data_IF_091192838762
#
_entry.id   IF_091192838762
#
_cell.length_a   1.000
_cell.length_b   1.000
_cell.length_c   1.000
_cell.angle_alpha   90.00
_cell.angle_beta   90.00
_cell.angle_gamma   90.00
#
_symmetry.space_group_name_H-M   'P 1'
#
loop_
_entity.id
_entity.type
_entity.pdbx_description
1 polymer ?
#
# COMPACT_ATOMS: atom_id res chain seq x y z
N UNK A 1 -13.59 -9.83 6.74
CA UNK A 1 -13.66 -8.19 6.79
C UNK A 1 -13.22 -7.44 5.70
N UNK A 2 -11.83 -7.53 5.83
CA UNK A 2 -11.22 -6.95 4.28
C UNK A 2 -11.98 -7.75 2.81
N UNK A 3 -12.61 -8.80 2.74
CA UNK A 3 -13.22 -9.27 1.65
C UNK A 3 -14.68 -8.92 1.55
N UNK A 4 -14.86 -8.63 3.19
CA UNK A 4 -16.65 -8.65 3.12
C UNK A 4 -16.90 -7.03 2.69
N UNK A 5 -16.04 -5.83 2.93
CA UNK A 5 -15.86 -4.55 2.59
C UNK A 5 -15.65 -4.77 0.90
N UNK A 6 -14.35 -5.49 0.62
CA UNK A 6 -14.35 -5.80 -0.95
C UNK A 6 -15.33 -6.11 -1.93
N UNK A 7 -15.99 -6.72 -1.23
CA UNK A 7 -17.25 -7.22 -1.63
C UNK A 7 -18.29 -6.30 -1.86
N UNK A 8 -19.13 -5.16 -0.51
CA UNK A 8 -19.70 -4.22 -0.80
C UNK A 8 -19.25 -3.31 -1.79
N UNK A 9 -17.78 -2.61 -1.75
CA UNK A 9 -17.62 -1.49 -2.49
C UNK A 9 -18.06 -2.23 -3.94
N UNK A 10 -17.44 -3.48 -4.69
CA UNK A 10 -17.71 -4.35 -5.66
C UNK A 10 -19.35 -4.36 -5.79
N UNK A 11 -20.24 -4.67 -4.90
CA UNK A 11 -21.83 -4.62 -5.13
C UNK A 11 -22.18 -2.70 -5.29
N UNK A 12 -21.69 -2.04 -4.81
CA UNK A 12 -21.47 -0.52 -5.03
C UNK A 12 -21.57 -0.19 -6.26
N UNK A 13 -21.04 -0.40 -7.35
CA UNK A 13 -20.79 -0.24 -8.24
C UNK A 13 -21.58 0.14 -9.35
N UNK A 14 -22.17 1.23 -10.30
CA UNK A 14 -23.01 1.02 -11.32
C UNK A 14 -22.91 -0.33 -11.98
N UNK A 15 -23.87 -0.49 -12.90
CA UNK A 15 -24.10 -1.86 -13.41
C UNK A 15 -23.00 -1.38 -14.61
N UNK A 16 -21.73 -2.02 -14.50
CA UNK A 16 -21.11 -1.48 -15.98
C UNK A 16 -21.12 -2.86 -17.28
N UNK A 17 -20.98 -3.21 -18.41
CA UNK A 17 -21.40 -3.68 -19.05
C UNK A 17 -20.67 -4.65 -19.03
N UNK A 18 -19.50 -4.24 -19.02
CA UNK A 18 -18.04 -5.27 -18.81
C UNK A 18 -17.40 -5.12 -17.54
N UNK A 19 -17.01 -6.22 -16.49
CA UNK A 19 -16.24 -6.08 -15.35
C UNK A 19 -15.50 -7.57 -15.66
N UNK A 20 -14.41 -7.49 -15.64
CA UNK A 20 -13.87 -8.53 -15.79
C UNK A 20 -13.07 -9.58 -14.16
N UNK A 21 -13.13 -8.73 -13.61
CA UNK A 21 -12.08 -8.73 -12.47
C UNK A 21 -13.29 -7.81 -11.45
N UNK A 22 -13.08 -8.20 -9.97
CA UNK A 22 -13.51 -7.51 -9.31
C UNK A 22 -12.28 -6.33 -8.18
N UNK A 23 -11.26 -6.83 -8.38
CA UNK A 23 -9.97 -6.01 -7.85
C UNK A 23 -9.00 -6.31 -8.52
N UNK A 24 -8.10 -4.78 -8.03
CA UNK A 24 -7.20 -5.29 -8.65
C UNK A 24 -5.57 -4.54 -8.17
N UNK A 25 -4.79 -4.73 -7.74
CA UNK A 25 -3.64 -4.33 -7.14
C UNK A 25 -2.02 -4.99 -8.16
N UNK A 26 -1.53 -3.62 -8.35
CA UNK A 26 -0.03 -4.37 -8.93
C UNK A 26 1.21 -3.15 -8.04
N UNK A 27 0.87 -3.05 -7.14
CA UNK A 27 1.86 -2.56 -5.96
C UNK A 27 2.33 -3.67 -4.76
N UNK A 28 1.38 -4.40 -4.37
CA UNK A 28 0.89 -5.49 -3.76
C UNK A 28 0.79 -5.27 -2.28
N UNK A 29 0.13 -3.63 -2.19
CA UNK A 29 -0.06 -2.97 -0.84
C UNK A 29 -1.66 -3.69 -0.41
N UNK A 30 -1.88 -4.52 -1.19
CA UNK A 30 -3.07 -4.86 -0.53
C UNK A 30 -2.73 -6.68 0.18
N UNK A 31 -1.65 -6.90 -0.33
CA UNK A 31 -1.10 -7.78 0.59
C UNK A 31 -0.33 -7.75 1.51
N UNK A 32 0.21 -6.03 1.98
CA UNK A 32 0.19 -5.65 3.16
C UNK A 32 -0.81 -5.23 4.21
N UNK A 33 -1.47 -4.63 3.25
CA UNK A 33 -3.32 -4.41 4.14
C UNK A 33 -3.68 -5.62 4.55
N UNK A 34 -3.75 -6.77 4.07
CA UNK A 34 -4.47 -8.07 4.27
C UNK A 34 -3.75 -8.50 5.85
N UNK A 35 -2.11 -8.37 5.66
CA UNK A 35 -1.53 -9.10 6.47
C UNK A 35 -1.99 -8.15 7.84
N UNK A 36 -1.94 -6.83 7.73
CA UNK A 36 -1.75 -5.97 9.13
C UNK A 36 -3.23 -6.26 9.79
N UNK A 37 -4.82 -6.54 8.60
CA UNK A 37 -5.59 -6.38 9.45
C UNK A 37 -6.02 -7.92 9.58
N UNK A 38 -4.63 -8.87 9.63
CA UNK A 38 -5.46 -10.43 9.96
C UNK A 38 -5.36 -10.49 11.16
N UNK A 39 -6.58 -11.29 11.68
CA UNK A 39 -7.42 -11.50 12.92
C UNK A 39 -8.04 -10.15 13.44
N UNK A 40 -8.09 -9.24 12.93
CA UNK A 40 -8.14 -7.85 13.25
C UNK A 40 -7.96 -7.25 14.70
N UNK A 41 -6.49 -7.54 14.93
CA UNK A 41 -5.44 -7.27 15.53
C UNK A 41 -5.08 -5.67 15.68
N UNK A 42 -4.93 -4.93 14.85
CA UNK A 42 -4.47 -3.79 14.43
C UNK A 42 -5.68 -2.83 15.12
N UNK A 43 -6.44 -3.02 16.45
CA UNK A 43 -6.68 -1.78 17.15
C UNK A 43 -5.90 -0.67 17.24
N UNK A 44 -5.87 0.51 17.07
CA UNK A 44 -5.17 1.95 16.75
C UNK A 44 -3.66 1.85 18.15
N UNK A 45 -4.20 1.08 19.10
CA UNK A 45 -2.99 0.48 19.81
C UNK A 45 -2.18 -0.17 20.26
N UNK A 46 -2.34 -1.45 19.67
CA UNK A 46 -1.92 -2.44 19.39
C UNK A 46 -2.03 -3.24 18.31
N UNK A 47 -1.29 -2.55 17.34
CA UNK A 47 -0.50 -3.37 15.98
C UNK A 47 -0.11 -3.93 16.15
N UNK A 48 0.87 -5.20 16.39
CA UNK A 48 2.46 -5.89 16.08
C UNK A 48 3.51 -4.85 15.12
N UNK A 49 4.35 -4.60 15.57
CA UNK A 49 5.71 -3.85 15.18
C UNK A 49 6.07 -4.92 13.67
N UNK A 50 5.53 -6.15 13.98
CA UNK A 50 6.86 -7.09 13.21
C UNK A 50 5.87 -8.38 12.51
N UNK A 51 5.26 -8.78 11.63
CA UNK A 51 4.29 -9.63 10.86
C UNK A 51 5.11 -11.07 11.01
N UNK A 52 4.10 -11.24 11.45
CA UNK A 52 4.36 -13.36 11.72
C UNK A 52 3.96 -14.31 10.65
N UNK A 53 4.76 -15.25 10.68
CA UNK A 53 4.41 -16.30 9.35
C UNK A 53 3.03 -16.37 9.16
N UNK A 54 2.16 -16.76 10.14
CA UNK A 54 1.04 -16.87 9.95
C UNK A 54 0.50 -16.03 9.35
N UNK A 55 0.33 -14.02 9.45
CA UNK A 55 -0.30 -13.53 8.95
C UNK A 55 0.02 -13.10 7.42
N UNK A 56 1.16 -13.47 7.18
CA UNK A 56 2.37 -13.65 5.72
C UNK A 56 1.48 -14.84 5.05
N UNK A 57 1.33 -15.55 5.55
CA UNK A 57 0.64 -16.61 5.07
C UNK A 57 -0.78 -16.39 4.60
N UNK A 58 -1.38 -16.09 5.05
CA UNK A 58 -2.58 -15.94 5.33
C UNK A 58 -3.07 -14.92 3.90
N UNK A 59 -2.36 -13.88 3.72
CA UNK A 59 -2.37 -12.58 2.76
C UNK A 59 -1.57 -13.51 1.35
N UNK A 60 -0.79 -14.12 1.41
CA UNK A 60 -0.07 -14.95 0.02
C UNK A 60 -1.51 -15.94 -0.13
N UNK A 61 -2.25 -16.61 0.89
CA UNK A 61 -3.39 -17.51 0.84
C UNK A 61 -4.20 -16.71 -0.47
N UNK A 62 -4.44 -15.26 0.41
CA UNK A 62 -5.84 -15.18 -0.09
C UNK A 62 -5.49 -14.46 -1.47
N UNK A 63 -4.15 -13.97 -1.73
CA UNK A 63 -4.19 -13.39 -3.03
C UNK A 63 -3.99 -14.19 -4.02
N UNK A 64 -3.29 -15.62 -3.65
CA UNK A 64 -3.48 -16.28 -4.29
C UNK A 64 -4.97 -17.18 -4.96
N UNK A 65 -6.06 -17.25 -3.75
CA UNK A 65 -7.61 -17.61 -4.53
C UNK A 65 -7.93 -16.81 -4.82
N UNK A 66 -7.73 -15.06 -4.91
CA UNK A 66 -8.23 -13.98 -5.81
C UNK A 66 -7.70 -14.39 -7.22
N UNK A 67 -6.46 -14.63 -7.53
CA UNK A 67 -6.12 -15.38 -8.82
C UNK A 67 -6.73 -16.46 -9.42
N UNK A 68 -6.82 -17.13 -8.67
CA UNK A 68 -7.10 -18.90 -9.22
C UNK A 68 -8.85 -18.66 -9.58
N UNK A 69 -9.61 -17.73 -8.86
CA UNK A 69 -11.06 -17.37 -9.10
C UNK A 69 -11.28 -16.62 -10.03
N UNK A 70 -10.40 -16.03 -10.90
CA UNK A 70 -10.30 -14.79 -11.38
C UNK A 70 -11.22 -13.41 -10.78
N UNK A 71 -11.02 -13.54 -9.80
CA UNK A 71 -11.26 -12.02 -9.00
C UNK A 71 -10.47 -10.70 -9.41
N UNK A 72 -9.15 -11.08 -9.45
CA UNK A 72 -8.02 -9.75 -9.88
C UNK A 72 -6.78 -10.75 -11.05
N UNK A 73 -6.91 -10.25 -11.66
CA UNK A 73 -5.53 -10.38 -12.69
C UNK A 73 -4.29 -10.88 -12.16
N UNK A 74 -3.48 -11.83 -12.84
CA UNK A 74 -2.20 -12.46 -12.38
C UNK A 74 -1.54 -11.49 -12.46
N UNK A 75 -0.73 -10.61 -12.24
CA UNK A 75 0.07 -9.43 -12.53
C UNK A 75 1.81 -9.69 -11.73
N UNK A 76 1.99 -11.09 -11.28
CA UNK A 76 2.97 -11.17 -9.87
C UNK A 76 4.00 -11.25 -11.12
N UNK A 77 4.20 -11.83 -12.45
CA UNK A 77 4.94 -11.86 -13.45
C UNK A 77 5.68 -11.22 -14.03
N UNK A 78 4.55 -9.60 -13.91
CA UNK A 78 5.03 -8.64 -14.61
C UNK A 78 6.44 -7.81 -14.17
N UNK A 79 7.28 -7.16 -15.14
CA UNK A 79 7.90 -5.67 -14.14
C UNK A 79 7.51 -5.13 -13.74
N UNK A 80 7.96 -4.18 -12.82
CA UNK A 80 7.44 -3.26 -12.06
C UNK A 80 6.69 -1.93 -13.09
N UNK A 81 7.74 -1.70 -14.48
CA UNK A 81 7.07 -1.10 -15.91
C UNK A 81 5.95 -1.54 -16.22
N UNK A 82 6.02 -2.75 -16.59
CA UNK A 82 4.50 -3.75 -16.95
C UNK A 82 3.37 -3.43 -16.37
N UNK A 83 3.45 -3.44 -14.84
CA UNK A 83 2.69 -3.18 -13.87
C UNK A 83 2.33 -1.74 -13.82
N UNK A 84 3.16 -0.86 -13.88
CA UNK A 84 2.34 0.69 -14.39
C UNK A 84 1.97 0.77 -15.30
N UNK A 85 2.76 0.23 -16.48
CA UNK A 85 1.86 0.38 -17.86
C UNK A 85 0.17 -0.37 -17.75
N UNK A 86 0.08 -1.35 -16.83
CA UNK A 86 -0.95 -2.26 -16.95
C UNK A 86 -1.95 -1.24 -16.01
N UNK A 87 -1.84 -0.92 -14.89
CA UNK A 87 -2.54 -0.07 -14.20
C UNK A 87 -3.15 1.12 -14.91
N UNK A 88 -2.07 1.79 -15.57
CA UNK A 88 -2.21 3.09 -16.56
C UNK A 88 -3.11 3.10 -17.51
N UNK A 89 -2.77 2.12 -18.55
CA UNK A 89 -3.59 1.38 -19.67
C UNK A 89 -5.29 1.55 -19.96
N UNK A 90 -5.23 2.49 -20.17
CA UNK A 90 -7.52 2.94 -20.28
C UNK A 90 -8.21 1.64 -20.36
N UNK A 91 -6.94 0.49 -20.88
CA UNK A 91 -7.95 -0.84 -21.16
C UNK A 91 -8.00 -2.14 -20.10
N UNK A 92 -7.62 -1.65 -19.01
CA UNK A 92 -6.88 -3.02 -17.69
C UNK A 92 -7.57 -1.97 -16.72
N UNK A 93 -7.37 -1.56 -15.21
CA UNK A 93 -7.77 -1.17 -14.54
C UNK A 93 -8.90 -0.88 -14.14
N UNK A 94 -9.42 0.56 -15.39
CA UNK A 94 -10.74 1.18 -15.02
C UNK A 94 -11.93 0.52 -16.02
N UNK A 95 -11.60 -0.09 -17.07
CA UNK A 95 -12.52 -1.11 -17.73
C UNK A 95 -13.04 -2.33 -17.37
N UNK A 96 -11.95 -3.14 -16.40
CA UNK A 96 -12.17 -4.63 -15.72
C UNK A 96 -12.05 -4.73 -15.09
N UNK A 97 -11.63 -3.76 -14.03
CA UNK A 97 -11.79 -3.62 -12.53
C UNK A 97 -13.03 -2.73 -11.94
N UNK A 98 -13.67 -3.54 -10.72
CA UNK A 98 -14.64 -2.78 -9.90
C UNK A 98 -14.00 -1.95 -9.37
N UNK A 99 -13.08 -2.27 -8.04
CA UNK A 99 -12.19 -1.36 -7.38
C UNK A 99 -11.11 -1.76 -7.71
N UNK A 100 -9.57 -0.58 -7.56
CA UNK A 100 -8.46 -0.80 -7.75
C UNK A 100 -7.02 0.23 -6.59
N UNK A 101 -5.93 -0.58 -6.60
CA UNK A 101 -5.37 0.06 -5.65
C UNK A 101 -4.44 1.00 -6.40
N UNK A 102 -4.35 2.50 -5.97
CA UNK A 102 -3.66 3.66 -6.84
C UNK A 102 -2.82 4.56 -6.37
N UNK A 103 -1.95 5.01 -6.79
CA UNK A 103 -1.30 6.42 -6.07
C UNK A 103 -1.92 7.53 -6.32
N UNK A 104 -1.87 8.73 -5.14
CA UNK A 104 -2.65 9.55 -5.19
C UNK A 104 -2.36 10.57 -6.08
N UNK A 105 -1.16 10.61 -6.60
CA UNK A 105 -0.30 11.29 -7.77
C UNK A 105 -1.33 10.94 -9.39
N UNK A 106 -2.02 9.54 -9.35
CA UNK A 106 -2.79 9.59 -10.27
C UNK A 106 -4.11 9.20 -10.26
N UNK A 107 -4.87 10.53 -9.09
CA UNK A 107 -6.28 11.24 -9.26
C UNK A 107 -6.77 11.35 -9.86
N UNK A 108 -5.86 12.57 -11.08
CA UNK A 108 -6.18 13.52 -11.72
C UNK A 108 -6.49 12.88 -13.13
N UNK A 109 -5.56 12.42 -13.17
CA UNK A 109 -5.24 11.30 -14.56
C UNK A 109 -6.85 10.41 -14.59
N UNK A 110 -6.63 10.12 -13.89
CA UNK A 110 -8.29 9.20 -13.56
C UNK A 110 -9.56 9.81 -13.87
N UNK A 111 -9.33 11.04 -13.00
CA UNK A 111 -11.05 12.02 -12.90
C UNK A 111 -10.87 12.75 -14.33
N UNK A 112 -10.15 13.07 -14.88
CA UNK A 112 -9.75 13.15 -16.39
C UNK A 112 -10.91 12.40 -17.35
N UNK A 113 -11.34 10.98 -16.67
CA UNK A 113 -11.37 10.26 -17.74
C UNK A 113 -12.85 9.95 -17.41
N UNK A 114 -13.25 9.70 -16.08
CA UNK A 114 -15.08 9.35 -15.56
C UNK A 114 -14.55 9.79 -14.19
N UNK A 115 -15.47 9.51 -13.83
CA UNK A 115 -15.75 10.07 -11.93
C UNK A 115 -15.22 9.02 -11.12
N UNK A 116 -14.34 8.86 -10.56
CA UNK A 116 -13.91 7.81 -9.36
C UNK A 116 -14.36 8.35 -8.17
N UNK A 117 -14.71 7.15 -7.18
CA UNK A 117 -14.58 7.07 -5.40
C UNK A 117 -13.38 7.29 -5.53
N UNK A 118 -12.98 7.86 -4.36
CA UNK A 118 -11.50 7.24 -3.22
C UNK A 118 -12.31 6.73 -2.50
N UNK A 119 -11.29 5.21 -1.62
CA UNK A 119 -11.48 4.73 0.00
C UNK A 119 -10.20 4.72 0.30
N UNK A 120 -9.91 4.86 1.23
CA UNK A 120 -8.89 3.64 2.17
C UNK A 120 -9.11 2.85 2.09
N UNK A 121 -7.88 1.60 2.24
CA UNK A 121 -8.13 0.20 2.22
C UNK A 121 -9.18 -0.48 3.11
N UNK A 122 -9.86 -1.32 2.99
CA UNK A 122 -10.90 -1.84 3.69
C UNK A 122 -10.39 -2.44 4.95
N UNK A 123 -11.44 -2.45 6.17
CA UNK A 123 -11.60 -2.69 7.59
C UNK A 123 -12.33 -2.19 8.27
N UNK A 124 -13.12 -2.62 8.45
CA UNK A 124 -14.56 -2.68 9.25
C UNK A 124 -15.31 -1.13 9.96
N UNK A 125 -16.18 -0.53 9.41
CA UNK A 125 -17.05 0.24 9.67
C UNK A 125 -16.61 1.67 10.32
N UNK A 126 -15.64 1.66 10.69
CA UNK A 126 -14.82 3.24 11.02
C UNK A 126 -13.54 3.96 10.77
N UNK A 127 -13.20 3.25 9.87
CA UNK A 127 -11.50 3.07 9.34
C UNK A 127 -10.37 3.05 10.19
N UNK A 128 -10.92 1.50 10.87
CA UNK A 128 -10.22 0.59 11.16
C UNK A 128 -9.16 -0.17 10.47
N UNK A 129 -9.34 -0.32 9.17
CA UNK A 129 -8.41 -0.83 8.30
C UNK A 129 -7.23 -0.46 7.94
N UNK A 130 -6.11 -1.18 8.55
CA UNK A 130 -4.79 -0.47 7.78
C UNK A 130 -4.30 0.06 6.95
N UNK A 131 -4.51 1.04 6.50
CA UNK A 131 -3.77 1.43 5.51
C UNK A 131 -1.63 1.35 5.55
N UNK A 132 -1.68 0.71 4.70
CA UNK A 132 0.15 0.28 3.85
C UNK A 132 0.72 1.99 3.69
N UNK A 133 1.34 2.00 4.78
CA UNK A 133 2.00 3.72 4.44
C UNK A 133 3.65 3.61 3.98
N UNK A 134 3.49 4.06 2.80
CA UNK A 134 5.23 3.90 2.33
C UNK A 134 5.53 5.41 2.83
N UNK A 135 6.64 5.38 3.72
CA UNK A 135 7.31 6.47 3.98
C UNK A 135 8.92 6.72 3.17
N UNK A 136 9.29 7.91 2.77
CA UNK A 136 10.45 8.65 2.08
C UNK A 136 10.91 9.09 3.40
N UNK A 137 12.02 8.96 3.91
CA UNK A 137 12.98 9.15 5.32
C UNK A 137 14.51 9.91 4.67
N UNK A 138 14.99 10.77 5.70
CA UNK A 138 16.80 10.81 5.55
C UNK A 138 17.28 10.02 6.50
N UNK A 139 18.10 9.88 6.14
CA UNK A 139 19.02 8.45 7.42
C UNK A 139 20.62 9.37 7.69
N UNK A 140 21.23 9.14 8.50
CA UNK A 140 22.44 9.66 9.44
C UNK A 140 23.24 8.15 8.97
N UNK A 141 24.14 7.82 8.64
CA UNK A 141 24.99 6.70 8.98
C UNK A 141 25.55 6.53 10.17
N UNK A 142 26.19 5.85 10.51
CA UNK A 142 26.33 5.50 11.77
C UNK A 142 28.10 5.68 12.12
N UNK A 143 28.77 5.53 10.96
CA UNK A 143 29.85 6.69 10.45
C UNK A 143 30.09 7.87 10.31
N UNK A 144 28.93 8.59 11.00
CA UNK A 144 29.44 10.56 10.06
C UNK A 144 30.33 10.96 11.45
N UNK A 145 31.32 11.43 10.46
CA UNK A 145 32.70 12.66 11.14
C UNK A 145 31.66 14.00 11.78
N UNK A 146 30.70 14.21 11.10
CA UNK A 146 29.85 15.26 11.89
C UNK A 146 27.81 14.89 12.11
N UNK A 147 27.88 14.23 13.03
CA UNK A 147 26.52 13.59 12.91
C UNK A 147 25.75 14.97 13.90
N UNK A 148 26.06 15.79 14.34
CA UNK A 148 25.17 16.89 14.98
C UNK A 148 24.78 17.90 14.02
N UNK A 149 25.79 17.97 12.90
CA UNK A 149 25.78 19.26 11.73
C UNK A 149 24.70 18.19 10.66
N UNK A 150 24.98 17.11 10.63
CA UNK A 150 23.92 16.42 9.44
C UNK A 150 22.61 16.44 9.97
N UNK A 151 22.24 16.32 11.57
CA UNK A 151 20.91 16.20 12.12
C UNK A 151 20.12 17.67 12.10
N UNK A 152 21.04 18.83 12.09
CA UNK A 152 20.64 20.33 12.04
C UNK A 152 19.89 20.27 10.38
N UNK A 153 20.77 19.82 9.42
CA UNK A 153 20.45 19.98 8.29
C UNK A 153 19.31 18.99 8.26
N UNK A 154 19.18 18.03 8.40
CA UNK A 154 17.55 16.94 8.36
C UNK A 154 16.71 17.56 9.29
N UNK A 155 16.64 18.41 10.44
CA UNK A 155 15.39 19.06 11.16
C UNK A 155 15.50 20.09 10.24
N UNK A 156 16.03 20.57 9.18
CA UNK A 156 15.70 21.77 8.20
C UNK A 156 14.77 21.57 7.05
N UNK A 157 15.36 20.06 6.81
CA UNK A 157 14.77 19.89 5.26
C UNK A 157 13.51 19.22 6.04
N UNK A 158 13.30 18.67 7.25
CA UNK A 158 11.77 18.48 7.20
C UNK A 158 10.65 19.27 7.84
N UNK A 159 11.02 20.55 7.38
CA UNK A 159 10.28 21.57 8.19
C UNK A 159 9.78 22.02 6.39
N UNK A 160 10.42 21.42 5.14
CA UNK A 160 9.86 21.93 3.70
C UNK A 160 8.98 20.97 3.50
N UNK A 161 7.56 21.63 2.77
CA UNK A 161 6.76 20.94 2.20
C UNK A 161 7.15 20.00 1.09
N UNK A 162 6.65 19.05 0.95
CA UNK A 162 7.10 18.11 -0.20
C UNK A 162 6.50 18.50 -1.90
N UNK A 163 7.18 18.29 -2.59
CA UNK A 163 6.67 18.64 -4.02
C UNK A 163 5.37 18.53 -4.42
N UNK A 164 4.64 19.17 -4.35
CA UNK A 164 3.16 19.55 -4.32
C UNK A 164 2.71 18.01 -5.37
N UNK A 165 3.10 18.11 -6.68
CA UNK A 165 2.65 17.54 -8.16
C UNK A 165 2.51 16.17 -7.20
N UNK A 166 3.49 15.37 -6.50
CA UNK A 166 3.31 14.15 -6.25
C UNK A 166 2.32 13.52 -4.97
N UNK A 167 1.82 14.62 -4.93
CA UNK A 167 0.52 14.35 -3.55
C UNK A 167 1.29 13.78 -2.35
N UNK A 168 2.23 13.66 -2.16
CA UNK A 168 2.86 13.04 -0.74
C UNK A 168 2.50 13.69 0.21
N UNK A 169 1.75 13.50 1.80
CA UNK A 169 1.56 13.63 2.85
C UNK A 169 2.84 14.30 3.51
N UNK A 170 2.95 15.57 4.04
CA UNK A 170 4.21 16.44 4.84
C UNK A 170 4.58 14.89 5.75
N UNK A 171 5.55 14.53 6.26
CA UNK A 171 5.55 13.67 7.24
C UNK A 171 5.08 14.24 8.44
N UNK A 172 4.99 16.18 8.94
CA UNK A 172 4.85 16.46 9.59
C UNK A 172 3.52 17.32 9.63
N UNK A 173 2.88 17.13 10.70
CA UNK A 173 1.11 17.33 10.76
C UNK A 173 1.33 18.46 10.98
N UNK A 174 1.85 19.50 11.60
CA UNK A 174 2.39 20.72 11.48
C UNK A 174 2.19 21.73 9.96
N UNK A 175 3.23 20.68 9.68
CA UNK A 175 3.59 21.17 8.31
C UNK A 175 1.92 21.34 7.24
N UNK A 176 1.61 19.98 7.14
CA UNK A 176 0.59 19.84 6.68
C UNK A 176 -0.81 20.92 6.47
N UNK A 177 -0.76 21.23 7.96
CA UNK A 177 -1.43 22.45 8.23
C UNK A 177 -1.35 23.48 7.91
N UNK A 178 0.16 24.11 8.18
CA UNK A 178 1.11 25.32 7.57
C UNK A 178 0.46 25.77 6.36
N UNK A 179 1.05 24.47 5.60
CA UNK A 179 1.05 24.64 3.98
C UNK A 179 -0.44 24.49 3.28
N UNK A 180 -1.37 23.92 3.70
CA UNK A 180 -2.92 24.04 3.86
C UNK A 180 -3.14 22.77 2.93
N UNK A 181 -2.22 22.27 2.59
CA UNK A 181 -1.93 20.60 1.76
C UNK A 181 -3.28 19.97 1.68
N UNK A 182 -4.24 19.94 2.37
CA UNK A 182 -5.59 18.98 2.28
C UNK A 182 -6.07 19.95 2.07
N UNK A 183 -6.51 21.14 1.61
CA UNK A 183 -7.32 22.36 1.21
C UNK A 183 -6.92 22.51 0.14
N UNK A 184 -5.35 22.13 -0.50
CA UNK A 184 -5.17 22.32 -1.91
C UNK A 184 -5.56 20.38 -2.64
N UNK A 185 -6.12 20.03 -1.79
CA UNK A 185 -6.68 18.72 -2.58
C UNK A 185 -7.91 18.95 -3.13
N UNK A 186 -8.46 18.36 -3.92
CA UNK A 186 -10.07 18.24 -4.32
C UNK A 186 -11.00 16.85 -3.06
N UNK A 187 -11.76 17.44 -2.53
CA UNK A 187 -12.51 17.21 -1.21
C UNK A 187 -12.21 15.20 -1.06
N UNK A 188 -12.99 14.73 -2.40
CA UNK A 188 -13.11 13.28 -2.99
C UNK A 188 -11.92 12.66 -2.46
N UNK A 189 -10.46 13.42 -2.56
CA UNK A 189 -9.04 12.51 -2.43
C UNK A 189 -9.19 13.24 -0.88
N UNK A 190 -9.01 14.28 -0.45
CA UNK A 190 -8.92 14.53 0.83
C UNK A 190 -9.27 13.91 2.00
N UNK A 191 -10.40 13.68 1.75
CA UNK A 191 -10.70 12.92 2.99
C UNK A 191 -10.45 11.70 3.21
N UNK A 192 -10.51 11.09 2.23
CA UNK A 192 -10.36 9.25 2.33
C UNK A 192 -8.49 9.41 2.70
N UNK A 193 -8.02 10.20 2.13
CA UNK A 193 -6.32 10.05 2.42
C UNK A 193 -6.13 10.41 3.62
N UNK A 194 -6.93 12.00 4.62
CA UNK A 194 -6.84 12.30 6.26
C UNK A 194 -7.31 11.22 6.80
N UNK A 195 -8.38 10.33 6.65
CA UNK A 195 -9.28 8.72 7.42
C UNK A 195 -8.30 8.14 7.22
N UNK A 196 -7.19 7.62 6.00
CA UNK A 196 -6.33 6.58 5.92
C UNK A 196 -5.38 7.43 6.76
N UNK A 197 -5.07 8.04 7.09
CA UNK A 197 -3.25 9.02 7.41
C UNK A 197 -3.52 8.55 9.20
N UNK A 198 -4.67 8.22 9.42
CA UNK A 198 -4.73 8.22 11.21
C UNK A 198 -4.91 6.55 11.63
N UNK A 199 -5.08 6.08 10.76
CA UNK A 199 -5.07 4.72 10.41
C UNK A 199 -3.74 3.44 10.37
N UNK A 200 -2.76 4.29 9.75
CA UNK A 200 -1.63 4.14 8.55
C UNK A 200 -0.92 3.03 9.68
N UNK A 201 -0.54 2.15 8.82
CA UNK A 201 1.01 1.58 9.56
C UNK A 201 1.79 1.79 8.83
N UNK A 202 3.34 2.53 9.08
CA UNK A 202 4.05 2.03 8.29
C UNK A 202 4.91 0.79 7.30
N UNK A 203 5.27 0.62 6.13
CA UNK A 203 5.82 -0.50 6.17
C UNK A 203 7.14 -0.12 6.12
N UNK A 204 7.74 -1.19 6.70
CA UNK A 204 9.23 -1.13 7.61
C UNK A 204 10.04 -1.62 6.41
N UNK A 205 11.27 -1.64 6.39
CA UNK A 205 12.19 -1.71 5.66
C UNK A 205 12.30 -3.09 5.87
N UNK A 206 12.12 -4.05 6.80
CA UNK A 206 11.94 -5.71 6.84
C UNK A 206 10.63 -5.92 6.14
N UNK A 207 9.20 -5.14 6.28
CA UNK A 207 8.32 -5.48 5.49
C UNK A 207 8.43 -5.69 3.84
N UNK A 208 8.89 -4.64 3.37
CA UNK A 208 9.46 -4.62 2.05
C UNK A 208 10.10 -6.02 1.87
N UNK A 209 10.47 -6.71 2.34
CA UNK A 209 10.99 -7.91 2.16
C UNK A 209 10.22 -9.31 2.54
N UNK A 210 8.81 -8.86 2.52
CA UNK A 210 8.21 -10.00 3.62
C UNK A 210 7.14 -10.78 2.17
N UNK A 211 7.10 -9.51 0.66
CA UNK A 211 5.83 -10.23 -0.41
C UNK A 211 7.17 -9.51 -1.62
N UNK A 212 8.12 -10.57 -1.61
CA UNK A 212 8.69 -10.23 -2.64
C UNK A 212 8.33 -10.61 -3.97
N UNK A 213 8.37 -9.80 -5.63
CA UNK A 213 7.74 -10.37 -6.72
C UNK A 213 8.22 -11.85 -6.73
N UNK A 214 9.05 -12.46 -6.46
CA UNK A 214 9.80 -13.69 -6.85
C UNK A 214 9.22 -14.74 -6.27
N UNK A 215 8.45 -14.51 -5.00
CA UNK A 215 7.85 -15.04 -3.89
C UNK A 215 6.48 -14.93 -4.63
N UNK A 216 5.90 -14.01 -4.86
CA UNK A 216 4.17 -13.85 -4.67
C UNK A 216 3.95 -14.47 -6.07
N UNK A 217 5.03 -14.39 -7.59
CA UNK A 217 4.96 -15.72 -8.51
C UNK A 217 4.94 -16.59 -8.07
N UNK A 218 6.10 -17.61 -7.23
CA UNK A 218 6.29 -18.94 -6.79
C UNK A 218 4.68 -18.96 -6.35
N UNK A 219 3.89 -18.35 -5.62
CA UNK A 219 2.99 -18.72 -4.65
C UNK A 219 1.39 -19.11 -5.55
N UNK A 220 1.84 -17.79 -6.38
CA UNK A 220 0.58 -17.74 -7.72
C UNK A 220 0.52 -19.20 -8.56
N UNK A 221 2.09 -19.39 -9.06
CA UNK A 221 2.17 -20.44 -10.08
C UNK A 221 2.21 -21.73 -9.34
N UNK A 222 1.65 -21.85 -8.03
CA UNK A 222 1.59 -22.94 -7.21
C UNK A 222 2.91 -23.51 -7.38
N UNK A 223 4.43 -23.40 -7.83
CA UNK A 223 5.64 -23.96 -7.39
C UNK A 223 5.85 -23.98 -5.93
N UNK A 224 5.54 -22.68 -5.40
CA UNK A 224 5.77 -22.96 -3.72
C UNK A 224 4.44 -22.23 -2.89
N UNK A 225 4.51 -23.15 -1.61
CA UNK A 225 3.01 -23.18 -1.06
C UNK A 225 2.95 -21.78 -0.15
N UNK A 226 2.01 -21.12 -0.07
CA UNK A 226 1.75 -19.74 1.16
C UNK A 226 2.97 -19.88 2.50
N UNK A 227 2.58 -21.33 3.00
CA UNK A 227 2.90 -21.34 4.01
C UNK A 227 4.82 -21.82 3.92
N UNK A 228 4.99 -22.37 2.90
CA UNK A 228 6.59 -22.63 2.80
C UNK A 228 7.02 -20.67 2.36
N UNK A 229 6.51 -20.03 1.75
CA UNK A 229 6.88 -18.95 1.47
C UNK A 229 6.71 -17.97 2.19
N UNK A 230 5.63 -18.23 3.55
CA UNK A 230 6.10 -16.83 4.70
C UNK A 230 6.90 -17.81 6.23
N UNK A 231 7.41 -19.09 5.71
CA UNK A 231 8.50 -19.20 6.42
C UNK A 231 9.83 -19.19 5.86
N UNK A 232 10.16 -18.12 4.86
CA UNK A 232 11.22 -18.18 4.12
C UNK A 232 11.68 -16.38 4.35
N UNK A 233 11.66 -16.23 5.10
CA UNK A 233 11.99 -14.48 5.52
C UNK A 233 12.89 -14.27 4.96
N UNK A 234 13.34 -13.38 4.14
CA UNK A 234 14.85 -12.51 4.25
C UNK A 234 15.15 -11.95 5.45
N UNK A 235 16.86 -12.18 5.97
CA UNK A 235 16.54 -11.31 6.86
C UNK A 235 17.73 -10.22 6.88
N UNK A 236 17.54 -9.23 7.15
CA UNK A 236 18.34 -7.90 7.32
C UNK A 236 19.34 -8.27 7.98
N UNK A 237 20.34 -8.53 7.49
CA UNK A 237 21.82 -7.73 8.51
C UNK A 237 21.73 -6.67 8.89
N UNK A 238 21.50 -5.78 9.54
CA UNK A 238 21.08 -4.36 9.48
C UNK A 238 22.56 -3.36 9.46
N UNK A 239 23.90 -4.73 10.06
CA UNK A 239 25.26 -4.01 10.53
C UNK A 239 26.23 -5.32 10.64
N UNK A 240 26.59 -6.22 10.04
CA UNK A 240 27.42 -6.75 9.54
C UNK A 240 28.37 -6.90 11.30
N UNK A 241 28.79 -7.33 12.13
CA UNK A 241 29.73 -6.50 13.37
C UNK A 241 30.98 -6.79 12.89
N UNK A 242 31.32 -5.56 12.26
CA UNK A 242 32.82 -5.62 11.55
C UNK A 242 33.44 -5.03 12.92
N UNK A 243 34.02 -5.96 13.65
CA UNK A 243 34.88 -6.07 14.75
C UNK A 243 36.75 -6.07 14.14
#
# INVERSE_FOLDING_TARGET
VMEDDMAAMIAAQPPRSVMDWGFLDVGRDSLFAYAYNESNRCQRANCPTSLQPQHIEAALRWYQQMVQRDRMPDVSSLSPYEREEFLLSKQSARRHAAIWVDEPVLYENHLLLDGIGVAPFPGLDLFDGTTPLWVDGNFISAGSERPYAVWQWLSFLSQAPPLTGFRRIPARPSIATQTGFWLALPRQLADPMRAAFNSARPVTIEDKLLFLPEQVTAVTTSNLSPAAAANNQPQINWLSNQQ
#
